data_IF_769663533154
#
_entry.id   IF_769663533154
#
_cell.length_a   1.000
_cell.length_b   1.000
_cell.length_c   1.000
_cell.angle_alpha   90.00
_cell.angle_beta   90.00
_cell.angle_gamma   90.00
#
_symmetry.space_group_name_H-M   'P 1'
#
loop_
_entity.id
_entity.type
_entity.pdbx_description
1 polymer ?
#
# COMPACT_ATOMS: atom_id res chain seq x y z
N UNK A 1 -24.79 -12.01 4.79
CA UNK A 1 -24.17 -10.87 5.93
C UNK A 1 -23.62 -11.97 6.83
N UNK A 2 -22.20 -11.70 7.51
CA UNK A 2 -21.79 -12.21 8.42
C UNK A 2 -22.81 -11.75 9.75
N UNK A 3 -23.25 -12.53 10.72
CA UNK A 3 -23.49 -12.05 11.56
C UNK A 3 -23.10 -11.64 12.53
N UNK A 4 -21.73 -11.63 12.59
CA UNK A 4 -20.60 -10.95 13.54
C UNK A 4 -20.05 -9.31 13.09
N UNK A 5 -20.91 -9.28 11.57
CA UNK A 5 -20.83 -8.03 11.30
C UNK A 5 -22.39 -7.11 11.75
N UNK A 6 -22.95 -7.73 11.65
CA UNK A 6 -24.32 -6.88 12.43
C UNK A 6 -23.96 -6.30 13.58
N UNK A 7 -23.55 -7.50 14.88
CA UNK A 7 -23.43 -7.54 16.16
C UNK A 7 -22.51 -6.32 16.29
N UNK A 8 -21.60 -6.01 15.52
CA UNK A 8 -20.27 -4.67 15.65
C UNK A 8 -20.66 -3.81 15.10
N UNK A 9 -21.45 -3.46 13.60
CA UNK A 9 -21.65 -2.35 13.14
C UNK A 9 -21.84 -1.14 13.92
N UNK A 10 -22.75 -1.19 15.23
CA UNK A 10 -23.31 0.00 15.83
C UNK A 10 -21.96 0.52 16.61
N UNK A 11 -20.92 -0.09 16.77
CA UNK A 11 -19.92 0.17 17.21
C UNK A 11 -18.52 0.37 16.73
N UNK A 12 -18.66 0.28 15.42
CA UNK A 12 -17.15 0.47 14.35
C UNK A 12 -17.39 1.76 13.86
N UNK A 13 -16.26 3.03 13.88
CA UNK A 13 -15.85 4.01 12.78
C UNK A 13 -16.55 3.82 11.77
N UNK A 14 -17.40 4.58 11.33
CA UNK A 14 -17.98 4.68 9.81
C UNK A 14 -17.02 3.96 8.79
N UNK A 15 -16.10 4.60 8.24
CA UNK A 15 -15.15 4.07 7.74
C UNK A 15 -14.54 2.95 7.73
N UNK A 16 -14.50 2.62 8.93
CA UNK A 16 -14.16 1.00 9.14
C UNK A 16 -15.79 -0.20 8.73
N UNK A 17 -16.73 0.34 8.85
CA UNK A 17 -17.86 -0.28 8.71
C UNK A 17 -17.83 -0.48 7.14
N UNK A 18 -17.89 0.47 6.25
CA UNK A 18 -17.66 0.69 4.69
C UNK A 18 -17.02 0.09 4.37
N UNK A 19 -15.92 -0.38 4.80
CA UNK A 19 -14.81 -1.24 4.17
C UNK A 19 -15.18 -2.79 4.60
N UNK A 20 -15.55 -2.90 6.15
CA UNK A 20 -16.73 -4.32 6.16
C UNK A 20 -17.78 -5.03 5.70
N UNK A 21 -18.21 -3.47 4.81
CA UNK A 21 -19.29 -3.69 4.42
C UNK A 21 -18.92 -4.54 2.80
N UNK A 22 -18.46 -4.01 2.04
CA UNK A 22 -17.14 -3.45 0.87
C UNK A 22 -16.75 -5.41 0.86
N UNK A 23 -16.51 -5.49 1.69
CA UNK A 23 -15.71 -6.76 1.89
C UNK A 23 -16.60 -7.98 2.04
N UNK A 24 -17.63 -8.10 2.61
CA UNK A 24 -18.47 -8.68 2.70
C UNK A 24 -19.29 -9.09 1.25
N UNK A 25 -19.82 -7.92 0.57
CA UNK A 25 -20.21 -7.99 -0.08
C UNK A 25 -19.29 -8.98 -1.49
N UNK A 26 -17.89 -8.53 -1.18
CA UNK A 26 -17.01 -9.49 -2.42
C UNK A 26 -16.99 -11.06 -1.91
N UNK A 27 -17.95 -11.27 -0.67
CA UNK A 27 -18.20 -12.49 -0.67
C UNK A 27 -17.23 -13.40 0.62
N UNK A 28 -16.42 -12.44 1.18
CA UNK A 28 -15.11 -12.65 2.13
C UNK A 28 -16.07 -12.37 3.65
N UNK A 29 -15.36 -13.30 4.40
CA UNK A 29 -16.08 -13.34 5.38
C UNK A 29 -15.15 -12.28 6.68
N UNK A 30 -15.90 -11.51 7.55
CA UNK A 30 -15.69 -10.62 8.08
C UNK A 30 -15.23 -11.19 9.56
N UNK A 31 -13.91 -11.26 10.02
CA UNK A 31 -13.55 -12.07 10.95
C UNK A 31 -12.91 -10.76 11.80
N UNK A 32 -12.58 -11.02 13.39
CA UNK A 32 -12.19 -10.13 14.54
C UNK A 32 -11.27 -10.02 13.89
N UNK A 33 -10.37 -10.74 13.15
CA UNK A 33 -8.26 -10.27 12.75
C UNK A 33 -8.15 -9.01 11.32
N UNK A 34 -9.71 -9.52 10.60
CA UNK A 34 -9.77 -8.46 9.17
C UNK A 34 -9.96 -7.42 9.74
N UNK A 35 -10.75 -7.27 10.92
CA UNK A 35 -12.04 -5.57 11.73
C UNK A 35 -10.91 -5.14 11.97
N UNK A 36 -9.69 -6.21 13.04
CA UNK A 36 -8.82 -5.08 13.56
C UNK A 36 -7.44 -4.17 12.42
N UNK A 37 -7.37 -5.18 11.34
CA UNK A 37 -6.93 -4.66 10.06
C UNK A 37 -6.81 -3.41 9.62
N UNK A 38 -8.33 -3.49 9.25
CA UNK A 38 -9.22 -2.12 8.93
C UNK A 38 -9.43 -1.14 9.77
N UNK A 39 -9.69 -1.41 10.85
CA UNK A 39 -9.58 -0.53 12.17
C UNK A 39 -7.89 0.25 11.41
N UNK A 40 -7.24 -0.35 12.26
CA UNK A 40 -5.76 0.27 11.49
C UNK A 40 -5.60 0.74 10.45
N UNK A 41 -5.33 0.16 9.46
CA UNK A 41 -5.72 0.87 8.38
C UNK A 41 -6.43 2.31 8.06
N UNK A 42 -7.59 2.43 8.88
CA UNK A 42 -8.31 3.96 8.63
C UNK A 42 -8.13 4.86 9.70
N UNK A 43 -6.80 4.18 10.78
CA UNK A 43 -6.70 5.28 11.44
C UNK A 43 -5.19 5.88 10.87
N UNK A 44 -4.70 5.90 9.85
CA UNK A 44 -3.16 6.25 9.28
C UNK A 44 -3.95 7.35 7.72
N UNK A 45 -3.65 8.25 8.19
CA UNK A 45 -3.47 9.81 7.27
C UNK A 45 -2.91 9.41 6.30
N UNK A 46 -2.33 8.41 5.58
CA UNK A 46 -0.97 8.62 4.51
C UNK A 46 -0.98 7.51 4.55
N UNK A 47 0.14 6.58 3.62
CA UNK A 47 0.69 5.51 3.63
C UNK A 47 1.53 4.98 4.73
N UNK A 48 0.99 3.74 4.82
CA UNK A 48 1.60 2.93 6.16
C UNK A 48 2.29 1.10 5.28
N UNK A 49 3.17 0.96 6.36
CA UNK A 49 3.51 -0.61 6.32
C UNK A 49 2.77 -1.76 7.13
N UNK A 50 3.04 -2.70 6.59
CA UNK A 50 2.56 -3.52 7.45
C UNK A 50 3.16 -3.76 9.03
N UNK A 51 4.28 -3.81 8.96
CA UNK A 51 5.24 -3.12 10.48
C UNK A 51 4.30 -2.09 11.54
N UNK A 52 3.77 -0.94 10.79
CA UNK A 52 3.46 0.01 11.53
C UNK A 52 1.56 -0.01 11.89
N UNK A 53 1.39 -1.24 10.94
CA UNK A 53 -0.01 -1.99 11.39
C UNK A 53 0.00 -1.99 12.99
N UNK A 54 1.15 -3.52 11.88
CA UNK A 54 1.05 -3.95 13.38
C UNK A 54 1.73 -3.76 14.63
N UNK A 55 2.84 -2.59 14.81
CA UNK A 55 2.77 -1.42 16.31
C UNK A 55 1.71 -1.30 16.48
N UNK A 56 0.66 -0.34 15.99
CA UNK A 56 -0.57 -0.07 16.02
C UNK A 56 -1.38 -0.85 16.70
N UNK A 57 -1.57 -2.18 16.48
CA UNK A 57 -2.69 -3.21 16.37
C UNK A 57 -1.91 -4.06 17.94
N UNK A 58 -0.79 -3.95 18.70
CA UNK A 58 0.29 -4.75 19.57
C UNK A 58 -0.09 -3.24 20.66
N UNK A 59 0.07 -1.94 20.25
CA UNK A 59 0.15 -0.63 21.37
C UNK A 59 -1.59 -0.95 21.54
N UNK A 60 -2.61 -1.34 21.36
CA UNK A 60 -4.14 -1.67 21.53
C UNK A 60 -4.78 -3.06 21.99
N UNK A 61 -3.03 -4.06 22.47
CA UNK A 61 -3.52 -5.39 22.92
C UNK A 61 -4.37 -6.37 21.91
N UNK A 62 -4.47 -5.65 20.85
CA UNK A 62 -5.13 -6.52 19.12
C UNK A 62 -3.89 -6.93 18.20
N UNK A 63 -3.43 -8.48 18.44
CA UNK A 63 -2.06 -8.74 18.18
C UNK A 63 -2.59 -9.98 16.94
N UNK A 64 -3.84 -9.72 15.31
CA UNK A 64 -3.63 -10.48 14.90
C UNK A 64 -1.96 -11.30 14.79
N UNK A 65 -1.83 -12.58 14.61
CA UNK A 65 -0.39 -12.67 13.59
C UNK A 65 -0.14 -12.32 12.37
N UNK A 66 1.06 -11.86 12.66
CA UNK A 66 1.74 -11.36 11.51
C UNK A 66 1.26 -11.77 10.08
N UNK A 67 0.96 -13.60 9.85
CA UNK A 67 0.69 -13.85 8.44
C UNK A 67 -0.61 -13.38 8.22
N UNK A 68 -1.60 -12.86 9.17
CA UNK A 68 -2.89 -12.51 9.23
C UNK A 68 -3.08 -11.25 8.91
N UNK A 69 -2.29 -10.35 9.41
CA UNK A 69 -2.07 -9.37 8.73
C UNK A 69 -2.21 -9.54 7.40
N UNK A 70 -0.44 -9.74 6.37
CA UNK A 70 -0.18 -10.34 5.20
C UNK A 70 -1.14 -10.37 4.39
N UNK A 71 -1.89 -11.14 5.06
CA UNK A 71 -2.91 -12.15 4.12
C UNK A 71 -4.45 -11.11 3.61
N UNK A 72 -5.02 -10.27 4.87
CA UNK A 72 -5.97 -9.27 5.00
C UNK A 72 -5.50 -8.06 4.01
N UNK A 73 -4.20 -7.63 4.11
CA UNK A 73 -3.54 -6.19 3.48
C UNK A 73 -3.57 -6.86 1.78
N UNK A 74 -3.13 -8.13 1.52
CA UNK A 74 -3.03 -8.66 0.22
C UNK A 74 -4.48 -8.89 -0.39
N UNK A 75 -5.57 -9.17 0.82
CA UNK A 75 -7.42 -9.08 -0.25
C UNK A 75 -8.22 -7.93 -0.06
N UNK A 76 -7.19 -6.81 0.97
CA UNK A 76 -7.83 -5.61 0.73
C UNK A 76 -7.30 -4.60 -0.78
N UNK A 77 -5.97 -5.14 -1.15
CA UNK A 77 -5.07 -4.70 -2.69
C UNK A 77 -5.93 -5.88 -3.74
N UNK A 78 -6.24 -6.72 -3.57
CA UNK A 78 -6.97 -7.50 -4.34
C UNK A 78 -8.41 -6.98 -5.03
N UNK A 79 -9.02 -6.80 -3.69
CA UNK A 79 -10.55 -5.54 -4.04
C UNK A 79 -10.41 -4.45 -3.90
N UNK A 80 -9.04 -3.72 -4.60
CA UNK A 80 -8.38 -2.32 -4.69
C UNK A 80 -9.52 -1.41 -3.85
N UNK A 81 -9.04 -2.11 -2.40
CA UNK A 81 -9.86 -0.97 -0.76
C UNK A 81 -8.16 -0.42 -0.31
N UNK A 82 -7.12 -0.97 -0.92
CA UNK A 82 -5.73 -0.66 -0.96
C UNK A 82 -5.14 -0.42 -1.77
N UNK A 83 -4.42 0.28 -2.13
CA UNK A 83 -3.55 0.57 -3.20
C UNK A 83 -1.73 0.56 -3.09
N UNK A 84 -1.07 -0.27 -3.23
CA UNK A 84 -0.09 -0.37 -3.09
C UNK A 84 1.05 0.88 -3.56
N UNK A 85 2.12 1.12 -2.86
CA UNK A 85 2.80 2.69 -2.99
C UNK A 85 4.43 1.73 -3.57
N UNK A 86 4.62 2.35 -4.53
CA UNK A 86 5.93 1.19 -5.29
C UNK A 86 6.94 2.66 -5.00
N UNK A 87 7.05 2.65 -3.59
CA UNK A 87 8.36 3.70 -3.35
C UNK A 87 9.37 3.60 -2.13
N UNK A 88 10.09 3.70 -2.24
CA UNK A 88 10.98 4.27 -1.04
C UNK A 88 11.74 2.93 0.14
N UNK A 89 11.49 2.09 0.43
CA UNK A 89 11.92 1.26 1.53
C UNK A 89 11.96 -0.14 0.85
N UNK A 90 12.56 -0.88 1.55
CA UNK A 90 12.66 -2.55 1.12
C UNK A 90 11.51 -3.28 1.31
N UNK A 91 10.62 -2.67 2.47
CA UNK A 91 8.95 -2.91 2.74
C UNK A 91 7.77 -1.85 1.33
N UNK A 92 6.87 -3.04 1.43
CA UNK A 92 6.10 -2.00 0.31
C UNK A 92 4.84 -0.73 1.00
N UNK A 93 4.54 0.09 1.14
CA UNK A 93 3.73 0.94 1.67
C UNK A 93 2.34 0.75 1.17
N UNK A 94 1.05 0.81 1.53
CA UNK A 94 -0.07 0.96 1.44
C UNK A 94 -0.92 2.19 1.79
N UNK A 95 -1.75 2.60 0.88
CA UNK A 95 -2.74 3.92 1.42
C UNK A 95 -4.16 2.79 1.08
N UNK A 96 -4.83 3.62 2.16
CA UNK A 96 -6.91 3.68 1.76
C UNK A 96 -6.96 4.27 0.56
N UNK A 97 -7.69 3.84 -0.39
CA UNK A 97 -8.14 4.16 -1.77
C UNK A 97 -8.41 3.43 -2.58
N UNK A 98 -9.40 4.02 -3.51
CA UNK A 98 -10.03 2.83 -4.84
C UNK A 98 -9.55 3.70 -6.55
N UNK A 99 -9.37 3.37 -7.08
CA UNK A 99 -9.52 3.04 -8.52
C UNK A 99 -7.61 4.16 -8.75
N UNK A 100 -8.19 4.82 -10.05
CA UNK A 100 -6.92 5.42 -10.76
C UNK A 100 -6.15 6.77 -10.24
N UNK A 101 -5.28 6.39 -8.99
CA UNK A 101 -5.35 8.00 -8.55
C UNK A 101 -3.69 8.08 -8.30
N UNK A 102 -3.21 9.48 -8.64
CA UNK A 102 -1.64 9.85 -8.61
C UNK A 102 -1.24 10.42 -6.96
N UNK A 103 -0.36 9.84 -6.84
CA UNK A 103 0.35 10.35 -5.63
C UNK A 103 1.37 11.04 -5.19
N UNK A 104 1.59 12.24 -4.54
CA UNK A 104 2.82 12.62 -4.07
C UNK A 104 3.18 12.34 -2.65
N UNK A 105 4.30 11.79 -2.74
CA UNK A 105 4.75 11.50 -1.69
C UNK A 105 5.84 12.26 -0.70
N UNK A 106 5.64 12.45 0.45
CA UNK A 106 6.97 12.84 1.16
C UNK A 106 8.13 11.88 1.61
N UNK A 107 9.25 12.37 1.15
CA UNK A 107 10.40 11.24 1.16
C UNK A 107 10.92 11.32 2.52
N UNK A 108 10.24 12.26 3.63
CA UNK A 108 10.59 11.94 5.29
C UNK A 108 9.74 11.49 5.89
N UNK A 109 8.61 12.11 6.11
CA UNK A 109 7.59 11.42 6.36
C UNK A 109 6.93 10.75 6.22
N UNK A 110 6.40 10.31 4.79
CA UNK A 110 5.52 9.63 4.12
C UNK A 110 4.30 10.12 4.16
N UNK A 111 4.09 11.17 4.39
CA UNK A 111 2.65 12.01 4.35
C UNK A 111 2.37 12.21 2.58
N UNK A 112 1.22 12.06 2.28
CA UNK A 112 0.72 11.67 0.72
C UNK A 112 -0.51 12.58 0.49
N UNK A 113 -0.25 12.56 -0.46
CA UNK A 113 -1.56 13.86 -1.13
C UNK A 113 -1.80 13.54 -1.99
N UNK A 114 -2.74 12.96 -2.72
CA UNK A 114 -3.79 12.47 -3.82
C UNK A 114 -4.01 13.37 -4.91
N UNK A 115 -3.33 13.44 -6.28
CA UNK A 115 -3.75 14.61 -6.82
C UNK A 115 -4.57 14.06 -9.05
N UNK A 116 -5.46 14.70 -8.96
CA UNK A 116 -5.63 14.02 -10.01
C UNK A 116 -5.88 15.49 -11.04
N UNK A 117 -5.88 15.20 -12.53
CA UNK A 117 -5.65 15.90 -13.59
C UNK A 117 -4.05 16.67 -14.21
N UNK A 118 -2.75 15.39 -13.74
CA UNK A 118 -1.47 15.75 -14.05
C UNK A 118 -1.24 15.99 -15.98
N UNK A 119 -2.25 15.71 -16.78
CA UNK A 119 -2.09 15.99 -18.17
C UNK A 119 -1.71 14.17 -18.80
N UNK A 120 -1.59 13.13 -17.63
CA UNK A 120 -1.30 12.16 -17.62
C UNK A 120 -2.26 11.14 -19.21
N UNK A 121 -3.51 11.94 -19.29
CA UNK A 121 -4.08 10.86 -19.90
C UNK A 121 -3.84 11.47 -21.35
N UNK A 122 -3.18 13.01 -21.53
CA UNK A 122 -2.97 13.32 -22.58
C UNK A 122 -1.91 12.87 -23.78
N UNK A 123 -0.60 12.28 -22.44
CA UNK A 123 0.49 11.85 -22.88
C UNK A 123 0.31 10.15 -23.55
N UNK A 124 -0.80 9.63 -22.21
CA UNK A 124 -1.08 8.26 -22.61
C UNK A 124 -1.53 8.13 -24.51
N UNK A 125 -2.75 9.15 -24.66
CA UNK A 125 -3.39 9.03 -25.88
C UNK A 125 -2.14 9.15 -26.98
N UNK A 126 -1.16 9.91 -26.76
CA UNK A 126 -0.38 10.55 -27.87
C UNK A 126 1.13 9.23 -27.89
N UNK A 127 0.57 8.16 -27.09
CA UNK A 127 1.81 7.46 -26.85
C UNK A 127 0.93 6.07 -27.54
N UNK A 128 0.16 6.27 -27.72
CA UNK A 128 -1.22 4.65 -28.21
C UNK A 128 -1.10 5.19 -29.43
N UNK A 129 -1.19 6.88 -29.82
CA UNK A 129 -1.29 6.96 -31.54
C UNK A 129 0.08 6.68 -31.88
N UNK A 130 1.40 6.71 -31.14
CA UNK A 130 2.71 7.20 -31.81
C UNK A 130 3.26 5.29 -32.20
N UNK A 131 2.78 4.95 -30.92
CA UNK A 131 3.65 3.31 -30.89
C UNK A 131 2.24 2.30 -31.22
N UNK A 132 1.36 2.62 -31.59
CA UNK A 132 0.08 1.71 -31.70
C UNK A 132 0.06 0.76 -30.59
N UNK A 133 0.05 0.91 -29.43
CA UNK A 133 0.21 0.57 -28.21
C UNK A 133 -1.19 0.85 -27.44
N UNK A 134 -2.08 -0.62 -26.95
CA UNK A 134 -3.24 -0.28 -26.46
C UNK A 134 -2.60 -0.06 -24.59
N UNK A 135 -2.86 0.84 -24.04
CA UNK A 135 -2.29 0.98 -22.68
C UNK A 135 -3.72 0.84 -22.04
N UNK A 136 -3.61 -0.11 -20.68
CA UNK A 136 -4.45 -0.56 -20.16
C UNK A 136 -4.63 0.05 -18.83
N UNK A 137 -3.30 0.66 -18.35
CA UNK A 137 -2.94 0.95 -16.72
C UNK A 137 -1.75 1.69 -17.04
N UNK A 138 -1.72 2.90 -16.19
CA UNK A 138 -0.39 3.26 -15.86
C UNK A 138 -0.35 3.60 -14.43
N UNK A 139 0.92 3.95 -13.65
CA UNK A 139 1.40 4.09 -12.57
C UNK A 139 1.74 5.53 -12.18
N UNK A 140 1.36 6.66 -11.30
CA UNK A 140 2.20 8.00 -11.53
C UNK A 140 2.31 8.09 -9.79
N UNK A 141 3.19 8.29 -9.56
CA UNK A 141 4.04 8.18 -7.99
C UNK A 141 4.95 9.39 -8.22
N UNK A 142 4.73 10.91 -7.75
CA UNK A 142 5.76 11.56 -7.55
C UNK A 142 6.31 11.97 -6.09
N UNK A 143 7.86 11.92 -5.38
CA UNK A 143 8.23 12.14 -4.91
C UNK A 143 9.20 13.43 -4.27
N UNK A 144 8.65 14.00 -3.33
CA UNK A 144 8.93 15.07 -2.73
C UNK A 144 9.45 15.62 -0.92
N UNK A 145 9.29 17.01 -0.50
CA UNK A 145 9.13 17.15 0.55
C UNK A 145 7.46 17.86 0.86
N UNK A 146 6.77 17.27 1.52
CA UNK A 146 5.49 17.83 2.04
C UNK A 146 6.21 19.60 2.64
N UNK A 147 4.97 20.61 2.51
CA UNK A 147 5.16 21.45 3.47
C UNK A 147 5.74 21.76 4.84
N UNK A 148 5.66 21.17 5.88
CA UNK A 148 5.87 20.82 6.76
C UNK A 148 7.36 20.38 7.07
N UNK A 149 7.95 18.98 6.36
CA UNK A 149 9.12 18.83 6.33
C UNK A 149 9.78 19.69 5.38
N UNK A 150 9.67 20.32 4.59
CA UNK A 150 10.52 21.60 3.66
C UNK A 150 10.75 22.50 5.12
N UNK A 151 9.77 23.03 5.45
CA UNK A 151 9.87 23.91 6.66
C UNK A 151 10.88 24.00 7.66
N UNK A 152 10.68 22.34 8.09
CA UNK A 152 11.75 21.62 9.11
C UNK A 152 13.42 21.32 8.62
N UNK A 153 13.54 21.23 7.02
CA UNK A 153 14.53 20.80 6.88
C UNK A 153 15.63 21.66 5.93
N UNK A 154 15.88 22.97 6.57
CA UNK A 154 16.60 24.13 6.24
C UNK A 154 18.02 23.88 6.26
N UNK A 155 18.36 23.23 4.63
CA UNK A 155 19.44 22.76 4.37
C UNK A 155 20.23 21.50 4.31
N UNK A 156 19.11 20.92 4.17
CA UNK A 156 20.00 18.99 4.01
C UNK A 156 19.59 18.33 2.83
N UNK A 157 20.56 17.97 2.44
CA UNK A 157 20.79 17.99 0.52
C UNK A 157 20.00 16.29 0.08
N UNK A 158 19.06 16.31 -0.69
CA UNK A 158 17.98 15.37 -0.94
C UNK A 158 18.84 14.58 -2.04
N UNK A 159 20.16 14.52 -2.09
CA UNK A 159 20.64 13.87 -3.32
C UNK A 159 20.71 11.97 -3.18
N UNK A 160 20.48 11.56 -2.04
CA UNK A 160 21.12 10.30 -1.83
C UNK A 160 19.74 9.09 -2.38
N UNK A 161 18.47 9.69 -2.61
CA UNK A 161 17.39 9.89 -2.87
C UNK A 161 16.93 9.47 -4.06
N UNK A 162 17.49 10.10 -5.27
CA UNK A 162 17.40 9.59 -6.59
C UNK A 162 17.94 8.21 -7.49
N UNK A 163 19.31 7.89 -6.71
CA UNK A 163 20.12 6.87 -6.98
C UNK A 163 18.73 5.45 -6.40
N UNK A 164 18.42 5.36 -4.90
CA UNK A 164 17.87 4.79 -4.72
C UNK A 164 16.51 4.10 -5.72
N UNK A 165 15.89 5.36 -5.44
CA UNK A 165 14.59 4.83 -6.83
C UNK A 165 14.73 4.80 -8.21
N UNK A 166 16.09 5.32 -8.65
CA UNK A 166 15.97 4.51 -10.30
C UNK A 166 16.49 3.04 -10.51
N UNK A 167 17.24 2.72 -9.22
CA UNK A 167 17.37 1.30 -9.05
C UNK A 167 16.54 0.82 -8.47
N UNK A 168 15.14 1.11 -8.31
CA UNK A 168 14.26 0.07 -7.83
C UNK A 168 12.86 0.36 -8.31
N UNK A 169 12.78 1.05 -9.53
CA UNK A 169 11.82 1.38 -10.65
C UNK A 169 11.66 0.00 -11.58
N UNK A 170 13.57 -0.29 -12.40
CA UNK A 170 13.69 -1.44 -12.64
C UNK A 170 13.26 -2.54 -12.29
N UNK A 171 12.96 -2.77 -11.01
CA UNK A 171 12.39 -3.78 -10.29
C UNK A 171 10.99 -4.47 -10.88
N UNK A 172 10.25 -3.05 -10.62
CA UNK A 172 8.75 -3.28 -10.68
C UNK A 172 8.28 -3.31 -12.24
N UNK A 173 9.50 -3.25 -13.47
CA UNK A 173 9.54 -3.78 -14.78
C UNK A 173 9.56 -5.17 -14.70
N UNK A 174 10.28 -5.80 -14.08
CA UNK A 174 10.43 -7.25 -14.56
C UNK A 174 10.09 -8.49 -13.84
N UNK A 175 8.93 -7.93 -12.86
CA UNK A 175 8.07 -8.77 -11.87
C UNK A 175 6.87 -9.42 -12.90
N UNK A 176 6.83 -8.59 -14.46
CA UNK A 176 5.37 -9.20 -15.21
C UNK A 176 6.02 -9.65 -16.35
N UNK A 177 7.14 -10.11 -16.16
CA UNK A 177 7.44 -10.97 -17.74
C UNK A 177 8.45 -12.28 -17.00
N UNK A 178 8.51 -13.24 -17.40
CA UNK A 178 9.14 -14.74 -16.93
C UNK A 178 9.46 -15.03 -14.70
N UNK A 179 8.77 -16.41 -15.09
CA UNK A 179 9.56 -17.37 -14.36
C UNK A 179 9.93 -16.80 -12.87
N UNK A 180 9.01 -17.47 -12.09
CA UNK A 180 9.83 -18.44 -11.34
C UNK A 180 11.16 -17.67 -10.45
N UNK A 181 11.16 -16.30 -9.86
CA UNK A 181 12.79 -16.44 -8.75
C UNK A 181 12.87 -15.64 -7.80
N UNK A 182 13.01 -16.85 -6.62
CA UNK A 182 12.71 -16.02 -5.11
C UNK A 182 13.22 -14.87 -4.99
N UNK A 183 12.63 -13.43 -4.21
CA UNK A 183 13.44 -12.48 -4.31
C UNK A 183 13.49 -12.32 -2.79
N UNK A 184 14.84 -12.61 -2.51
CA UNK A 184 15.32 -11.75 -0.87
C UNK A 184 15.12 -10.71 -0.64
N UNK A 185 14.08 -10.11 0.52
CA UNK A 185 13.80 -9.06 0.84
C UNK A 185 13.65 -9.54 2.77
N UNK A 186 14.69 -8.73 3.30
CA UNK A 186 15.10 -8.94 4.48
C UNK A 186 14.68 -7.61 5.38
N UNK A 187 13.59 -7.18 5.76
CA UNK A 187 12.97 -5.57 6.25
C UNK A 187 14.00 -5.45 7.43
N UNK A 188 14.95 -4.73 7.78
CA UNK A 188 15.66 -4.52 8.80
C UNK A 188 15.11 -4.18 9.97
N UNK A 189 15.12 -5.33 11.37
CA UNK A 189 14.38 -4.68 12.43
C UNK A 189 13.31 -5.93 12.81
N UNK A 190 13.19 -7.04 11.24
CA UNK A 190 12.49 -8.27 12.45
C UNK A 190 13.54 -8.92 13.08
N UNK A 191 13.00 -9.88 14.15
CA UNK A 191 13.55 -11.03 14.36
C UNK A 191 12.65 -12.02 13.58
N UNK A 192 12.86 -12.31 12.75
CA UNK A 192 12.50 -13.96 11.84
C UNK A 192 12.61 -13.21 10.44
N UNK A 193 13.23 -14.33 9.30
CA UNK A 193 13.71 -14.48 8.39
C UNK A 193 12.12 -14.80 7.87
N UNK A 194 11.96 -13.58 6.57
CA UNK A 194 11.08 -13.54 5.98
C UNK A 194 10.31 -13.70 4.36
N UNK A 195 10.29 -14.68 3.65
CA UNK A 195 10.71 -15.10 2.41
C UNK A 195 9.20 -14.49 1.70
N UNK A 196 9.43 -13.85 0.87
CA UNK A 196 8.64 -12.77 -0.43
C UNK A 196 8.63 -14.20 -1.38
N UNK A 197 7.84 -14.68 -1.68
CA UNK A 197 7.59 -15.74 -3.24
C UNK A 197 6.40 -14.28 -3.47
N UNK A 198 6.65 -14.58 -5.07
CA UNK A 198 5.50 -13.69 -6.17
C UNK A 198 4.20 -13.19 -5.32
N UNK A 199 4.28 -12.66 -4.56
CA UNK A 199 2.47 -12.78 -3.99
C UNK A 199 2.06 -13.72 -3.13
N UNK A 200 3.22 -14.96 -3.15
CA UNK A 200 2.10 -16.17 -2.21
C UNK A 200 3.56 -16.36 -0.97
N UNK A 201 2.64 -16.44 0.15
CA UNK A 201 3.63 -16.54 1.33
C UNK A 201 2.97 -18.37 1.40
N UNK A 202 4.24 -19.23 1.34
CA UNK A 202 3.73 -20.46 2.00
C UNK A 202 4.85 -20.18 3.47
N UNK A 203 3.88 -20.06 4.50
CA UNK A 203 4.91 -20.41 5.51
C UNK A 203 5.89 -21.93 5.96
N UNK A 204 6.67 -21.94 5.95
CA UNK A 204 7.12 -23.29 7.18
C UNK A 204 7.59 -22.92 8.03
#
# INVERSE_FOLDING_TARGET
>A
MSRYLEMRRATLPTAVAELAEQLAEAGYKVTGPRLAVLQAASAHRGAFSVQELEQWLVARNESPGIASIFRTVRLLCDLQLLQRIHGLEECHRYSLGTGHSHHLVCTVCGAMERFDNCGVQSLVQQLEQRTGFQISAHLVELFGLCPRCRATAGGRNSAPFLLDLQARIRVLHADESIGSTMSRQICPGGRGRIYYYNGCMEAR
#
